data_IF_900025766105
#
_entry.id   IF_900025766105
#
_cell.length_a   1.000
_cell.length_b   1.000
_cell.length_c   1.000
_cell.angle_alpha   90.00
_cell.angle_beta   90.00
_cell.angle_gamma   90.00
#
_symmetry.space_group_name_H-M   'P 1'
#
loop_
_entity.id
_entity.type
_entity.pdbx_description
1 polymer ?
#
# COMPACT_ATOMS: atom_id res chain seq x y z
N UNK A 1 -106.88 1.51 42.80
CA UNK A 1 -105.59 0.22 42.56
C UNK A 1 -105.31 0.47 41.05
N UNK A 2 -104.11 0.98 40.73
CA UNK A 2 -103.56 0.23 39.45
C UNK A 2 -102.21 -0.56 39.78
N UNK A 3 -102.23 -1.81 39.05
CA UNK A 3 -100.93 -2.71 39.22
C UNK A 3 -99.58 -2.48 38.34
N UNK A 4 -98.58 -1.88 38.72
CA UNK A 4 -97.78 -1.49 38.61
C UNK A 4 -96.74 -2.83 37.54
N UNK A 5 -96.63 -2.61 36.02
CA UNK A 5 -96.01 -3.56 35.81
C UNK A 5 -94.68 -3.61 36.03
N UNK A 6 -94.07 -4.25 36.45
CA UNK A 6 -92.74 -4.47 37.25
C UNK A 6 -91.46 -4.66 35.81
N UNK A 7 -90.60 -3.60 35.48
CA UNK A 7 -89.98 -3.23 34.46
C UNK A 7 -88.90 -4.46 34.61
N UNK A 8 -88.38 -5.40 33.99
CA UNK A 8 -87.23 -6.05 34.22
C UNK A 8 -86.63 -5.51 33.40
N UNK A 9 -85.31 -5.03 33.87
CA UNK A 9 -84.11 -4.02 32.93
C UNK A 9 -83.00 -5.51 33.38
N UNK A 10 -83.07 -6.14 31.71
CA UNK A 10 -82.16 -7.13 31.55
C UNK A 10 -80.89 -6.31 31.19
N UNK A 11 -79.94 -6.60 32.56
CA UNK A 11 -78.67 -5.46 32.40
C UNK A 11 -77.56 -6.45 31.32
N UNK A 12 -77.81 -6.17 30.08
CA UNK A 12 -76.27 -7.52 29.42
C UNK A 12 -74.81 -6.30 29.88
N UNK A 13 -74.78 -7.52 30.72
CA UNK A 13 -73.14 -7.28 31.05
C UNK A 13 -72.40 -7.64 29.71
N UNK A 14 -71.94 -6.88 28.72
CA UNK A 14 -71.07 -7.19 28.15
C UNK A 14 -69.78 -7.48 28.58
N UNK A 15 -68.99 -8.60 28.85
CA UNK A 15 -67.46 -8.81 29.38
C UNK A 15 -66.71 -8.81 27.87
N UNK A 16 -66.29 -7.51 28.25
CA UNK A 16 -65.19 -7.46 27.38
C UNK A 16 -63.66 -8.05 27.93
N UNK A 17 -63.70 -9.46 27.40
CA UNK A 17 -62.14 -10.04 27.34
C UNK A 17 -61.41 -9.12 26.78
N UNK A 18 -60.94 -8.99 27.77
CA UNK A 18 -59.22 -8.12 27.21
C UNK A 18 -58.55 -8.80 27.75
N UNK A 19 -58.60 -10.13 26.67
CA UNK A 19 -57.43 -10.46 26.34
C UNK A 19 -56.00 -9.91 26.25
N UNK A 20 -55.05 -10.08 26.87
CA UNK A 20 -53.94 -10.02 26.38
C UNK A 20 -53.09 -9.42 25.60
N UNK A 21 -52.64 -8.17 25.08
CA UNK A 21 -52.46 -8.09 23.52
C UNK A 21 -50.84 -8.53 23.76
N UNK A 22 -51.21 -10.24 23.06
CA UNK A 22 -50.33 -10.72 23.07
C UNK A 22 -49.34 -10.56 21.95
N UNK A 23 -49.89 -10.21 20.44
CA UNK A 23 -49.95 -9.38 19.44
C UNK A 23 -48.57 -8.43 19.46
N UNK A 24 -48.81 -7.52 20.53
CA UNK A 24 -47.72 -6.58 21.09
C UNK A 24 -46.45 -7.28 21.62
N UNK A 25 -46.43 -8.76 22.38
CA UNK A 25 -44.86 -8.82 22.48
C UNK A 25 -44.87 -9.34 21.79
N UNK A 26 -45.11 -10.15 20.83
CA UNK A 26 -44.46 -10.55 19.95
C UNK A 26 -44.01 -9.92 18.88
N UNK A 27 -44.50 -8.73 18.39
CA UNK A 27 -44.13 -7.48 17.48
C UNK A 27 -42.85 -7.19 18.09
N UNK A 28 -42.35 -6.44 19.63
CA UNK A 28 -41.96 -6.28 20.65
C UNK A 28 -40.38 -7.16 20.29
N UNK A 29 -41.06 -8.30 20.28
CA UNK A 29 -39.80 -9.12 20.46
C UNK A 29 -38.92 -9.47 18.91
N UNK A 30 -39.58 -9.29 17.64
CA UNK A 30 -39.49 -9.73 16.43
C UNK A 30 -38.77 -8.25 16.18
N UNK A 31 -39.15 -6.91 16.42
CA UNK A 31 -38.40 -5.77 16.39
C UNK A 31 -37.34 -5.76 17.38
N UNK A 32 -37.24 -6.10 18.06
CA UNK A 32 -36.30 -6.46 18.74
C UNK A 32 -34.85 -6.87 18.39
N UNK A 33 -35.17 -8.34 17.72
CA UNK A 33 -34.25 -9.06 17.15
C UNK A 33 -33.81 -8.79 15.72
N UNK A 34 -34.84 -7.88 15.02
CA UNK A 34 -34.52 -7.36 13.70
C UNK A 34 -33.49 -6.01 13.64
N UNK A 35 -33.58 -4.98 15.29
CA UNK A 35 -32.96 -3.92 15.51
C UNK A 35 -31.45 -4.56 15.91
N UNK A 36 -31.16 -5.60 16.97
CA UNK A 36 -30.09 -6.30 16.65
C UNK A 36 -29.53 -6.82 15.91
N UNK A 37 -29.94 -7.70 14.95
CA UNK A 37 -29.50 -8.30 13.58
C UNK A 37 -28.71 -7.08 13.36
N UNK A 38 -29.61 -5.84 12.65
CA UNK A 38 -29.54 -4.59 11.95
C UNK A 38 -28.13 -4.12 12.66
N UNK A 39 -27.97 -4.15 14.11
CA UNK A 39 -26.98 -3.05 14.55
C UNK A 39 -25.78 -4.33 14.19
N UNK A 40 -25.84 -5.73 14.60
CA UNK A 40 -24.59 -6.66 14.24
C UNK A 40 -24.02 -6.54 13.06
N UNK A 41 -24.95 -6.59 11.93
CA UNK A 41 -24.60 -6.39 10.52
C UNK A 41 -24.12 -4.59 9.82
N UNK A 42 -24.54 -4.00 10.59
CA UNK A 42 -23.88 -2.40 10.20
C UNK A 42 -22.19 -2.49 11.07
N UNK A 43 -22.34 -2.44 12.61
CA UNK A 43 -21.46 -2.51 12.98
C UNK A 43 -19.50 -3.77 12.73
N UNK A 44 -20.26 -4.82 11.79
CA UNK A 44 -19.10 -5.66 10.95
C UNK A 44 -19.28 -5.02 9.68
N UNK A 45 -19.65 -4.47 8.92
CA UNK A 45 -19.89 -3.97 7.71
C UNK A 45 -18.62 -2.34 8.52
N UNK A 46 -19.03 -1.97 9.24
CA UNK A 46 -18.04 -0.40 9.35
C UNK A 46 -16.86 -0.87 9.73
N UNK A 47 -16.55 -2.30 10.25
CA UNK A 47 -15.46 -2.55 10.82
C UNK A 47 -14.37 -2.32 9.52
N UNK A 48 -15.13 -3.52 8.36
CA UNK A 48 -14.62 -4.08 7.02
C UNK A 48 -14.14 -2.91 6.68
N UNK A 49 -15.13 -1.50 6.34
CA UNK A 49 -14.99 -0.79 5.87
C UNK A 49 -13.79 0.21 6.13
N UNK A 50 -14.22 0.01 6.89
CA UNK A 50 -12.52 1.03 7.50
C UNK A 50 -11.01 0.30 7.55
N UNK A 51 -10.98 -1.49 7.85
CA UNK A 51 -10.10 -2.01 7.73
C UNK A 51 -9.45 -1.84 6.27
N UNK A 52 -10.75 -2.16 5.27
CA UNK A 52 -10.49 -1.54 3.75
C UNK A 52 -9.66 -0.10 3.33
N UNK A 53 -10.26 0.80 4.17
CA UNK A 53 -10.17 1.95 3.36
C UNK A 53 -8.94 2.31 4.08
N UNK A 54 -7.86 2.20 5.35
CA UNK A 54 -7.11 1.68 5.67
C UNK A 54 -6.07 1.13 4.98
N UNK A 55 -6.32 -0.32 4.71
CA UNK A 55 -4.88 -0.67 3.91
C UNK A 55 -5.35 -0.25 2.73
N UNK A 56 -5.85 0.79 1.46
CA UNK A 56 -5.73 1.95 0.47
C UNK A 56 -4.92 2.52 0.61
N UNK A 57 -5.23 3.69 2.20
CA UNK A 57 -4.14 4.59 2.30
C UNK A 57 -3.23 3.98 2.57
N UNK A 58 -2.85 3.08 3.44
CA UNK A 58 -1.19 2.69 3.37
C UNK A 58 -1.13 2.49 1.99
N UNK A 59 -1.19 1.38 1.31
CA UNK A 59 -0.83 0.49 0.22
C UNK A 59 -0.53 2.15 -0.79
N UNK A 60 -1.00 3.21 -0.59
CA UNK A 60 -1.28 4.39 -1.25
C UNK A 60 0.26 5.58 -1.19
N UNK A 61 0.26 5.57 0.56
CA UNK A 61 1.44 6.12 0.82
C UNK A 61 2.42 5.16 0.81
N UNK A 62 2.49 3.83 0.94
CA UNK A 62 3.84 3.28 0.75
C UNK A 62 4.30 2.89 -0.49
N UNK A 63 3.24 2.95 -1.81
CA UNK A 63 3.65 2.73 -3.27
C UNK A 63 4.20 4.11 -3.75
N UNK A 64 3.90 5.29 -2.91
CA UNK A 64 3.84 6.80 -3.27
C UNK A 64 5.75 6.99 -2.83
N UNK A 65 5.97 6.55 -1.57
CA UNK A 65 6.75 6.73 -0.87
C UNK A 65 7.79 5.89 -1.57
N UNK A 66 7.81 4.53 -2.29
CA UNK A 66 8.68 3.98 -2.63
C UNK A 66 9.01 4.20 -4.22
N UNK A 67 8.13 4.99 -4.92
CA UNK A 67 8.04 5.53 -5.96
C UNK A 67 9.29 6.82 -6.13
N UNK A 68 8.87 8.10 -5.10
CA UNK A 68 9.57 9.23 -4.55
C UNK A 68 10.82 9.11 -4.36
N UNK A 69 11.28 7.96 -3.48
CA UNK A 69 12.14 7.72 -2.93
C UNK A 69 13.73 6.44 -4.46
N UNK A 70 12.77 6.09 -5.10
CA UNK A 70 13.31 5.45 -6.06
C UNK A 70 13.68 6.77 -6.76
N UNK A 71 12.95 7.85 -7.30
CA UNK A 71 13.24 8.89 -8.23
C UNK A 71 14.12 9.96 -7.76
N UNK A 72 14.19 9.90 -6.47
CA UNK A 72 15.70 10.99 -5.62
C UNK A 72 17.14 10.00 -5.27
N UNK A 73 16.85 8.58 -4.94
CA UNK A 73 18.20 7.85 -5.20
C UNK A 73 18.96 8.00 -6.45
N UNK A 74 18.20 7.84 -8.00
CA UNK A 74 18.35 7.96 -9.06
C UNK A 74 18.93 9.12 -9.24
N UNK A 75 18.19 10.51 -9.08
CA UNK A 75 18.63 11.83 -9.28
C UNK A 75 19.88 12.34 -8.53
N UNK A 76 20.41 11.56 -7.45
CA UNK A 76 21.11 11.67 -6.60
C UNK A 76 22.65 11.00 -7.08
N UNK A 77 22.38 9.57 -7.73
CA UNK A 77 23.55 9.43 -8.37
C UNK A 77 23.62 9.94 -9.69
N UNK A 78 22.84 10.56 -10.48
CA UNK A 78 23.14 10.68 -12.00
C UNK A 78 23.68 12.39 -11.66
N UNK A 79 23.05 13.04 -10.83
CA UNK A 79 23.86 14.41 -10.86
C UNK A 79 25.27 14.47 -10.05
N UNK A 80 25.79 13.24 -10.13
CA UNK A 80 27.28 12.88 -9.74
C UNK A 80 28.27 12.76 -10.88
N UNK A 81 27.13 11.95 -11.90
CA UNK A 81 27.75 11.31 -13.00
C UNK A 81 28.40 12.63 -14.07
N UNK A 82 28.83 14.05 -13.51
CA UNK A 82 28.79 15.30 -14.72
C UNK A 82 29.71 15.26 -15.78
N UNK A 83 28.45 15.37 -17.10
CA UNK A 83 29.79 15.80 -18.04
C UNK A 83 30.11 15.11 -18.72
N UNK A 84 30.13 13.44 -19.01
CA UNK A 84 30.46 12.69 -20.04
C UNK A 84 29.39 12.05 -21.02
N UNK A 85 29.09 12.02 -22.07
CA UNK A 85 28.59 11.21 -22.80
C UNK A 85 27.88 9.58 -22.45
N UNK A 86 28.76 9.37 -20.93
CA UNK A 86 28.36 8.09 -20.22
C UNK A 86 28.42 8.04 -19.26
N UNK A 87 27.77 7.22 -18.42
CA UNK A 87 27.73 7.34 -16.74
C UNK A 87 29.19 6.84 -16.17
N UNK A 88 29.84 7.96 -15.58
CA UNK A 88 31.69 7.23 -15.34
C UNK A 88 31.55 7.59 -13.65
N UNK A 89 32.31 6.34 -13.08
CA UNK A 89 32.01 7.00 -11.41
C UNK A 89 33.46 7.18 -11.30
N UNK A 90 34.00 8.33 -10.76
CA UNK A 90 35.17 8.88 -10.77
C UNK A 90 35.73 7.99 -9.26
N UNK A 91 37.12 7.70 -9.38
CA UNK A 91 37.97 6.56 -8.06
C UNK A 91 37.52 7.42 -6.81
N UNK A 92 37.31 8.76 -6.59
CA UNK A 92 37.11 9.10 -5.90
C UNK A 92 35.13 9.88 -5.06
N UNK A 93 34.77 8.60 -5.64
CA UNK A 93 33.22 9.28 -5.87
C UNK A 93 33.21 8.45 -4.48
N UNK A 94 32.20 9.15 -3.92
CA UNK A 94 31.56 8.21 -2.85
C UNK A 94 29.95 8.63 -2.92
N UNK A 95 29.31 7.71 -2.83
CA UNK A 95 27.94 7.22 -2.60
C UNK A 95 27.00 8.47 -1.62
N UNK A 96 26.48 9.73 -1.85
CA UNK A 96 25.56 10.69 -1.46
C UNK A 96 24.77 9.61 -0.19
N UNK A 97 24.80 10.78 1.09
CA UNK A 97 24.25 9.78 2.25
C UNK A 97 22.74 10.10 1.83
N UNK A 98 22.22 10.70 1.37
CA UNK A 98 20.84 10.74 0.56
C UNK A 98 20.51 9.63 -0.21
N UNK A 99 21.21 9.45 -1.30
CA UNK A 99 20.88 8.34 -1.82
C UNK A 99 20.61 6.89 -1.07
N UNK A 100 21.35 6.92 -0.18
CA UNK A 100 22.01 5.29 0.90
C UNK A 100 20.42 5.72 1.91
N UNK A 101 20.03 6.79 2.08
CA UNK A 101 18.70 7.15 2.90
C UNK A 101 17.90 6.36 2.14
N UNK A 102 17.89 7.39 0.76
CA UNK A 102 16.40 6.96 -0.20
C UNK A 102 16.48 4.83 -0.36
N UNK A 103 17.40 4.40 -0.84
CA UNK A 103 17.29 3.06 -0.88
C UNK A 103 17.00 2.36 0.60
N UNK A 104 17.34 2.85 1.83
CA UNK A 104 16.45 2.50 2.71
C UNK A 104 15.12 2.89 2.81
N UNK A 105 14.68 3.91 2.37
CA UNK A 105 13.20 4.47 2.46
C UNK A 105 12.55 3.73 1.55
N UNK A 106 12.86 3.29 0.42
CA UNK A 106 12.69 2.08 -0.55
C UNK A 106 11.96 0.57 0.57
N UNK A 107 13.14 0.23 0.76
CA UNK A 107 12.75 -1.18 1.42
C UNK A 107 12.03 -1.02 2.88
N UNK A 108 11.86 0.17 3.30
CA UNK A 108 10.74 0.64 4.46
C UNK A 108 9.27 0.48 3.93
N UNK A 109 9.24 1.10 2.26
CA UNK A 109 8.54 1.27 1.96
C UNK A 109 8.08 -0.02 1.06
N UNK A 110 8.50 -1.09 1.15
CA UNK A 110 8.67 -2.24 0.07
C UNK A 110 8.03 -3.23 1.43
N UNK A 111 8.50 -2.92 2.44
CA UNK A 111 7.91 -3.79 3.75
C UNK A 111 6.34 -3.21 3.94
N UNK A 112 6.36 -1.97 4.19
CA UNK A 112 4.93 -1.32 4.23
C UNK A 112 4.01 -2.53 3.04
N UNK A 113 4.21 -2.48 1.92
CA UNK A 113 3.96 -3.29 1.23
C UNK A 113 3.04 -4.38 0.93
N UNK A 114 4.60 -5.09 1.46
CA UNK A 114 4.57 -6.57 1.93
C UNK A 114 2.99 -6.97 3.04
N UNK A 115 3.17 -5.91 4.00
CA UNK A 115 2.38 -6.46 5.23
C UNK A 115 1.07 -6.02 4.45
N UNK A 116 0.46 -5.13 3.45
CA UNK A 116 -0.76 -5.04 3.12
C UNK A 116 -1.67 -4.95 1.57
N UNK A 117 -0.46 -5.86 1.15
CA UNK A 117 -1.03 -6.20 -0.16
C UNK A 117 -0.94 -7.72 -0.86
N UNK A 118 -1.63 -7.52 -1.78
CA UNK A 118 -1.50 -8.69 -2.41
C UNK A 118 -0.52 -8.87 -2.96
N UNK A 119 0.56 -9.85 -4.05
CA UNK A 119 1.39 -10.64 -4.53
C UNK A 119 2.13 -9.67 -5.68
N UNK A 120 0.66 -9.22 -6.01
CA UNK A 120 0.81 -9.01 -7.88
C UNK A 120 1.77 -7.12 -7.97
N UNK A 121 1.36 -6.42 -6.72
CA UNK A 121 1.61 -4.89 -5.91
C UNK A 121 3.61 -5.68 -5.72
N UNK A 122 3.42 -6.37 -4.94
CA UNK A 122 4.68 -6.53 -3.86
C UNK A 122 5.86 -7.50 -5.62
N UNK A 123 5.14 -8.06 -6.26
CA UNK A 123 6.31 -8.10 -7.28
C UNK A 123 6.46 -7.29 -7.84
N UNK A 124 5.70 -5.81 -8.34
CA UNK A 124 5.93 -4.92 -9.06
C UNK A 124 6.67 -3.83 -8.66
N UNK A 125 6.81 -4.01 -6.68
CA UNK A 125 8.18 -3.03 -5.95
C UNK A 125 9.29 -3.95 -5.77
N UNK A 126 9.13 -4.84 -5.96
CA UNK A 126 10.63 -5.64 -5.87
C UNK A 126 11.56 -5.70 -7.21
N UNK A 127 10.64 -5.66 -8.46
CA UNK A 127 11.77 -5.28 -9.56
C UNK A 127 12.13 -3.86 -9.62
N UNK A 128 11.84 -2.77 -8.85
CA UNK A 128 12.09 -1.51 -8.56
C UNK A 128 12.99 -1.74 -7.50
N UNK A 129 13.26 -2.59 -6.49
CA UNK A 129 14.14 -2.49 -5.91
C UNK A 129 15.44 -3.41 -6.37
N UNK A 130 15.03 -4.25 -7.42
CA UNK A 130 16.16 -5.42 -7.49
C UNK A 130 17.32 -4.36 -8.54
N UNK A 131 16.38 -3.52 -9.56
CA UNK A 131 17.53 -2.63 -10.40
C UNK A 131 18.05 -1.36 -9.51
N UNK A 132 17.69 -0.86 -8.06
CA UNK A 132 18.47 0.08 -7.54
C UNK A 132 19.29 -0.62 -6.42
N UNK A 133 19.13 -2.20 -6.31
CA UNK A 133 20.26 -2.82 -5.47
C UNK A 133 20.79 -3.30 -6.40
N UNK A 134 20.71 -3.48 -7.89
CA UNK A 134 22.09 -4.06 -8.92
C UNK A 134 22.96 -2.68 -9.12
N UNK A 135 22.33 -1.33 -9.45
CA UNK A 135 23.14 -0.41 -9.23
C UNK A 135 23.70 -0.24 -7.86
N UNK A 136 23.21 -0.20 -6.85
CA UNK A 136 24.19 -0.34 -5.73
C UNK A 136 25.80 -1.21 -5.90
N UNK A 137 25.61 -2.31 -6.05
CA UNK A 137 26.06 -3.30 -6.09
C UNK A 137 27.26 -2.97 -7.14
N UNK A 138 26.83 -2.51 -8.25
CA UNK A 138 27.71 -1.87 -9.40
C UNK A 138 28.59 -0.89 -9.11
N UNK A 139 28.00 0.07 -8.26
CA UNK A 139 28.65 1.39 -7.92
C UNK A 139 29.75 1.14 -6.66
N UNK A 140 29.34 -0.06 -5.86
CA UNK A 140 30.36 -0.76 -4.49
C UNK A 140 31.52 -1.70 -5.50
N UNK A 141 31.35 -2.37 -6.44
CA UNK A 141 32.44 -3.15 -7.06
C UNK A 141 33.48 -1.90 -7.85
N UNK A 142 33.15 -0.68 -8.64
CA UNK A 142 33.64 0.23 -9.22
C UNK A 142 34.03 1.06 -8.20
N UNK A 143 34.29 1.30 -6.89
CA UNK A 143 34.61 1.60 -6.14
C UNK A 143 35.74 0.81 -5.49
N UNK A 144 35.70 -0.70 -5.24
CA UNK A 144 36.44 -1.30 -4.83
C UNK A 144 37.53 -1.47 -6.26
N UNK A 145 37.47 -1.43 -7.44
CA UNK A 145 37.97 -1.65 -8.81
C UNK A 145 39.11 -0.72 -8.46
N UNK A 146 39.63 0.26 -7.45
CA UNK A 146 40.37 1.52 -7.77
C UNK A 146 41.42 0.98 -6.19
N UNK A 147 42.66 1.12 -6.40
CA UNK A 147 43.71 1.20 -4.95
C UNK A 147 44.33 2.09 -5.27
N UNK A 148 44.41 2.36 -4.02
CA UNK A 148 45.57 4.02 -3.84
C UNK A 148 46.41 3.78 -2.98
N UNK A 149 47.65 3.28 -4.00
CA UNK A 149 49.05 2.75 -3.01
C UNK A 149 49.37 3.78 -1.62
N UNK A 150 48.86 5.01 -1.62
CA UNK A 150 49.53 6.25 -0.63
C UNK A 150 49.61 7.50 -1.63
N UNK A 151 50.16 8.73 -0.69
CA UNK A 151 50.84 9.92 -1.47
C UNK A 151 51.40 9.92 -2.72
N UNK A 152 52.31 9.49 -3.04
CA UNK A 152 52.97 9.31 -4.20
C UNK A 152 52.32 8.14 -5.21
N UNK A 153 51.44 7.77 -4.97
CA UNK A 153 51.12 6.32 -5.74
C UNK A 153 49.61 6.49 -6.99
N UNK A 154 50.09 5.66 -7.98
CA UNK A 154 49.14 6.05 -9.30
C UNK A 154 47.86 5.10 -8.95
N UNK A 155 46.62 5.86 -9.45
CA UNK A 155 45.58 4.70 -9.04
C UNK A 155 45.82 3.05 -9.85
N UNK A 156 45.89 2.28 -9.13
CA UNK A 156 45.97 1.01 -9.72
C UNK A 156 44.94 0.55 -9.88
N UNK A 157 44.63 -0.11 -10.67
CA UNK A 157 43.01 -0.61 -11.68
C UNK A 157 43.09 -2.37 -10.73
N UNK A 158 42.33 -2.43 -10.60
CA UNK A 158 42.15 -4.12 -9.34
C UNK A 158 41.28 -4.71 -10.86
N UNK A 159 40.53 -4.18 -11.67
CA UNK A 159 39.80 -4.68 -12.70
C UNK A 159 39.43 -4.30 -14.56
N UNK A 160 39.60 -5.44 -15.05
CA UNK A 160 39.75 -5.46 -16.60
C UNK A 160 38.61 -3.72 -16.76
N UNK A 161 39.63 -3.62 -18.03
CA UNK A 161 38.92 -2.36 -18.75
C UNK A 161 37.24 -2.68 -18.90
N UNK A 162 36.93 -4.16 -19.66
CA UNK A 162 35.86 -4.52 -19.96
C UNK A 162 34.58 -4.53 -18.66
N UNK A 163 34.84 -4.93 -17.44
CA UNK A 163 34.61 -5.37 -16.65
C UNK A 163 34.02 -3.74 -15.64
N UNK A 164 34.64 -2.86 -15.69
CA UNK A 164 34.75 -1.26 -15.72
C UNK A 164 33.22 -0.90 -16.14
N UNK A 165 33.62 -1.20 -17.45
CA UNK A 165 32.95 -0.49 -18.42
C UNK A 165 30.96 -0.96 -18.28
N UNK A 166 31.27 -2.78 -18.23
CA UNK A 166 29.79 -3.17 -17.59
C UNK A 166 29.38 -2.80 -16.67
N UNK A 167 30.03 -2.53 -15.46
CA UNK A 167 29.38 -2.29 -13.90
C UNK A 167 28.77 -0.95 -14.06
N UNK A 168 29.66 0.12 -15.17
CA UNK A 168 29.90 1.57 -14.69
C UNK A 168 27.82 1.47 -15.53
N UNK A 169 27.63 0.95 -16.86
CA UNK A 169 26.53 0.82 -17.32
C UNK A 169 24.93 0.15 -16.76
N UNK A 170 25.72 -0.74 -15.54
CA UNK A 170 24.84 -1.30 -14.97
C UNK A 170 24.46 -0.88 -13.53
N UNK A 171 25.79 0.38 -13.45
CA UNK A 171 25.11 0.91 -11.93
C UNK A 171 24.40 2.39 -12.68
N UNK A 172 23.85 2.58 -13.52
CA UNK A 172 23.82 3.66 -14.36
C UNK A 172 22.32 3.11 -14.46
N UNK A 173 21.21 3.72 -13.56
CA UNK A 173 19.64 3.01 -13.81
C UNK A 173 19.25 3.33 -15.17
N UNK A 174 18.68 2.61 -15.76
CA UNK A 174 18.08 3.26 -17.07
C UNK A 174 16.77 3.65 -16.94
N UNK A 175 16.70 5.00 -17.34
CA UNK A 175 15.08 5.88 -17.26
C UNK A 175 14.12 5.42 -17.88
N UNK A 176 14.06 4.31 -18.36
CA UNK A 176 13.06 3.65 -19.64
C UNK A 176 12.15 2.56 -18.55
N UNK A 177 13.50 1.54 -18.54
CA UNK A 177 12.98 0.79 -17.96
C UNK A 177 12.36 1.21 -16.33
N UNK A 178 13.20 2.12 -15.67
CA UNK A 178 12.60 2.34 -14.39
C UNK A 178 11.55 3.12 -14.47
N UNK A 179 11.00 3.95 -15.34
CA UNK A 179 9.66 4.30 -15.59
C UNK A 179 8.67 3.68 -15.72
N UNK A 180 9.13 2.33 -16.74
CA UNK A 180 8.30 1.21 -17.25
C UNK A 180 7.69 0.55 -15.44
N UNK A 181 9.25 0.52 -14.74
CA UNK A 181 8.38 -0.19 -13.22
C UNK A 181 7.42 0.70 -12.52
N UNK A 182 7.84 1.95 -12.34
CA UNK A 182 7.03 2.81 -11.88
C UNK A 182 5.15 2.69 -12.66
N UNK A 183 5.31 2.52 -13.49
CA UNK A 183 3.98 2.69 -14.48
C UNK A 183 3.28 1.40 -14.33
N UNK A 184 3.95 -0.11 -14.48
CA UNK A 184 3.57 -0.75 -13.78
C UNK A 184 2.95 -1.36 -12.12
N UNK A 185 4.12 -0.71 -11.17
CA UNK A 185 3.79 -0.61 -10.26
C UNK A 185 2.55 0.44 -9.56
N UNK A 186 2.00 1.56 -10.01
CA UNK A 186 1.21 2.28 -10.23
C UNK A 186 -0.07 1.61 -10.76
N UNK A 187 -0.15 1.03 -11.90
CA UNK A 187 -1.03 0.59 -12.01
C UNK A 187 -1.88 -0.72 -11.42
N UNK A 188 -0.71 -1.78 -10.92
CA UNK A 188 -1.17 -2.78 -10.55
C UNK A 188 -1.36 -1.91 -8.93
N UNK A 189 -1.53 -1.11 -8.71
CA UNK A 189 -1.90 -0.31 -7.11
C UNK A 189 -3.04 0.24 -7.56
N UNK A 190 -3.84 1.05 -8.87
CA UNK A 190 -5.17 1.28 -9.41
C UNK A 190 -5.36 0.08 -9.53
N UNK A 191 -5.45 -0.91 -9.88
CA UNK A 191 -6.48 -2.12 -9.95
C UNK A 191 -6.83 -2.44 -8.66
N UNK A 192 -5.80 -3.37 -7.40
CA UNK A 192 -5.72 -3.38 -6.26
C UNK A 192 -6.85 -2.43 -5.67
N UNK A 193 -6.61 -1.27 -5.68
CA UNK A 193 -7.70 0.01 -4.85
C UNK A 193 -8.76 0.14 -5.64
N UNK A 194 -8.90 -0.57 -6.89
CA UNK A 194 -9.90 -0.57 -7.72
C UNK A 194 -10.81 0.92 -8.60
N UNK A 195 -9.17 1.30 -8.42
CA UNK A 195 -9.53 2.68 -9.31
C UNK A 195 -9.42 2.18 -10.67
N UNK A 196 -8.74 1.09 -11.48
CA UNK A 196 -8.78 1.06 -13.17
C UNK A 196 -9.63 -0.84 -12.70
N UNK A 197 -10.24 -0.79 -13.86
CA UNK A 197 -10.42 -2.60 -13.96
C UNK A 197 -9.43 -2.94 -14.38
N UNK A 198 -8.80 -4.39 -13.99
CA UNK A 198 -7.98 -5.38 -14.54
C UNK A 198 -8.68 -5.63 -16.13
N UNK A 199 -7.53 -5.59 -16.84
CA UNK A 199 -7.90 -5.59 -18.12
C UNK A 199 -7.65 -7.22 -18.42
N UNK A 200 -8.57 -8.31 -18.51
CA UNK A 200 -8.62 -9.57 -18.28
C UNK A 200 -7.56 -9.98 -20.51
#
# INVERSE_FOLDING_TARGET
MVPMLRQNVIVHEISLSSGTPWHVYIAAVIGGLIAIGGWLAVHYFSKKRDLDGWRRTALLEAVSALVASSISRRDHITTVSGLYDRFTIPPTYTVPDEARKALRDMMAARHKIEICAENSILRSADQIIELHTNSALCIERLQRSFFYPGEDGEFVRLRSPEGIIEDERDAEIDIDELTKCHAKLIRSLQIEIRLKKKQL
#
